data_IF_175531976716
#
_entry.id   IF_175531976716
#
_cell.length_a   1.000
_cell.length_b   1.000
_cell.length_c   1.000
_cell.angle_alpha   90.00
_cell.angle_beta   90.00
_cell.angle_gamma   90.00
#
_symmetry.space_group_name_H-M   'P 1'
#
loop_
_entity.id
_entity.type
_entity.pdbx_description
1 polymer ?
#
# COMPACT_ATOMS: atom_id res chain seq x y z
N UNK A 1 -6.88 -43.31 8.57
CA UNK A 1 -7.61 -41.60 8.40
C UNK A 1 -7.43 -41.52 6.92
N UNK A 2 -8.75 -41.14 6.51
CA UNK A 2 -9.20 -40.74 4.61
C UNK A 2 -8.40 -39.01 4.89
N UNK A 3 -7.12 -38.36 4.19
CA UNK A 3 -7.00 -37.12 4.10
C UNK A 3 -8.46 -36.68 3.11
N UNK A 4 -8.72 -35.38 3.67
CA UNK A 4 -10.24 -34.65 2.97
C UNK A 4 -9.69 -33.54 1.82
N UNK A 5 -8.38 -33.09 2.04
CA UNK A 5 -7.96 -32.01 1.07
C UNK A 5 -6.77 -31.81 1.88
N UNK A 6 -5.41 -31.40 0.17
CA UNK A 6 -4.81 -31.30 1.07
C UNK A 6 -4.03 -29.35 0.23
N UNK A 7 -3.32 -28.59 1.10
CA UNK A 7 -3.19 -27.00 0.64
C UNK A 7 -1.67 -27.09 0.10
N UNK A 8 -1.26 -26.17 -0.80
CA UNK A 8 -0.27 -25.69 -1.06
C UNK A 8 -0.20 -24.39 -0.82
N UNK A 9 0.59 -23.40 0.16
CA UNK A 9 1.19 -22.13 -0.04
C UNK A 9 2.50 -21.95 -0.56
N UNK A 10 2.48 -21.30 -2.09
CA UNK A 10 3.28 -21.31 -2.81
C UNK A 10 4.02 -19.76 -2.32
N UNK A 11 5.61 -19.11 -2.37
CA UNK A 11 6.22 -18.44 -1.68
C UNK A 11 7.09 -17.86 -3.15
N UNK A 12 6.61 -17.01 -3.67
CA UNK A 12 7.29 -16.19 -4.79
C UNK A 12 8.32 -14.92 -3.83
N UNK A 13 9.36 -14.88 -4.99
CA UNK A 13 10.03 -14.00 -4.06
C UNK A 13 11.39 -13.22 -5.67
N UNK A 14 11.52 -11.97 -5.84
CA UNK A 14 12.40 -11.54 -6.84
C UNK A 14 13.48 -11.22 -6.49
N UNK A 15 13.30 -10.67 -5.19
CA UNK A 15 14.90 -9.67 -4.85
C UNK A 15 14.84 -10.46 -3.26
N UNK A 16 16.03 -10.41 -2.75
CA UNK A 16 16.02 -10.56 -1.37
C UNK A 16 16.42 -9.25 -0.72
N UNK A 17 16.85 -9.69 0.54
CA UNK A 17 16.65 -8.49 1.60
C UNK A 17 17.87 -7.23 1.33
N UNK A 18 18.59 -7.96 0.62
CA UNK A 18 19.84 -6.75 0.01
C UNK A 18 19.60 -6.59 -1.21
N UNK A 19 18.35 -6.64 -1.95
CA UNK A 19 18.03 -6.18 -3.13
C UNK A 19 18.49 -6.98 -4.59
N UNK A 20 19.49 -8.45 -4.18
CA UNK A 20 19.78 -9.06 -5.23
C UNK A 20 18.92 -9.96 -5.75
N UNK A 21 18.89 -10.19 -7.36
CA UNK A 21 17.78 -11.34 -7.44
C UNK A 21 18.16 -12.84 -7.51
N UNK A 22 17.08 -13.22 -7.05
CA UNK A 22 16.59 -14.97 -6.77
C UNK A 22 16.13 -15.32 -7.62
N UNK A 23 15.54 -14.41 -8.37
CA UNK A 23 14.73 -15.43 -9.65
C UNK A 23 14.88 -14.72 -11.28
N UNK A 24 14.87 -14.89 -12.16
CA UNK A 24 14.31 -14.00 -13.32
C UNK A 24 13.56 -12.59 -13.16
N UNK A 25 13.66 -11.62 -13.37
CA UNK A 25 12.70 -10.73 -13.02
C UNK A 25 11.38 -10.67 -13.95
N UNK A 26 10.53 -10.25 -13.29
CA UNK A 26 8.85 -10.58 -14.50
C UNK A 26 9.30 -9.19 -15.36
N UNK A 27 8.83 -9.27 -16.71
CA UNK A 27 9.28 -7.98 -18.00
C UNK A 27 8.70 -6.49 -17.49
N UNK A 28 7.82 -6.88 -16.49
CA UNK A 28 7.33 -5.20 -16.01
C UNK A 28 8.29 -4.31 -15.29
N UNK A 29 9.37 -5.18 -14.61
CA UNK A 29 10.64 -4.61 -14.30
C UNK A 29 11.56 -4.20 -15.25
N UNK A 30 11.19 -3.88 -16.44
CA UNK A 30 12.37 -3.70 -17.17
C UNK A 30 12.42 -2.24 -17.69
N UNK A 31 11.28 -1.28 -16.98
CA UNK A 31 11.10 -0.30 -17.26
C UNK A 31 11.46 0.91 -16.27
N UNK A 32 12.77 1.09 -15.63
CA UNK A 32 12.63 2.06 -13.98
C UNK A 32 12.06 3.00 -14.02
N UNK A 33 11.53 3.65 -15.30
CA UNK A 33 10.46 5.13 -14.70
C UNK A 33 9.21 5.06 -14.09
N UNK A 34 9.04 3.40 -14.15
CA UNK A 34 7.41 2.86 -13.65
C UNK A 34 8.22 2.60 -12.04
N UNK A 35 9.03 1.62 -12.19
CA UNK A 35 9.92 1.24 -10.66
C UNK A 35 9.83 2.32 -9.67
N UNK A 36 10.60 3.83 -10.52
CA UNK A 36 10.64 4.92 -9.92
C UNK A 36 9.50 5.69 -9.20
N UNK A 37 8.48 5.42 -10.08
CA UNK A 37 7.29 5.89 -9.77
C UNK A 37 6.58 5.21 -8.52
N UNK A 38 6.57 4.35 -8.73
CA UNK A 38 6.53 3.23 -7.69
C UNK A 38 6.93 3.08 -6.21
N UNK A 39 8.20 3.32 -6.27
CA UNK A 39 8.97 3.44 -5.12
C UNK A 39 8.52 5.28 -4.82
N UNK A 40 8.31 5.81 -5.35
CA UNK A 40 7.71 7.45 -4.71
C UNK A 40 6.26 7.46 -3.83
N UNK A 41 5.40 6.69 -4.77
CA UNK A 41 4.43 6.27 -3.78
C UNK A 41 4.63 5.47 -2.88
N UNK A 42 5.35 4.81 -2.34
CA UNK A 42 5.39 4.20 -1.24
C UNK A 42 6.25 5.11 -0.24
N UNK A 43 7.25 6.11 -0.53
CA UNK A 43 7.82 7.05 0.00
C UNK A 43 7.02 7.89 0.84
N UNK A 44 6.45 7.76 -0.55
CA UNK A 44 4.70 9.38 0.06
C UNK A 44 3.96 8.49 1.02
N UNK A 45 3.77 7.20 0.62
CA UNK A 45 2.36 6.56 1.75
C UNK A 45 3.56 6.86 3.15
N UNK A 46 4.36 6.42 3.20
CA UNK A 46 5.25 6.18 4.79
C UNK A 46 5.11 7.41 4.89
N UNK A 47 5.81 8.44 4.34
CA UNK A 47 5.65 10.09 5.06
C UNK A 47 4.27 10.05 5.48
N UNK A 48 3.27 10.34 5.48
CA UNK A 48 1.75 10.53 5.20
C UNK A 48 1.40 9.83 6.29
N UNK A 49 2.24 8.22 6.79
CA UNK A 49 2.23 7.59 7.93
C UNK A 49 2.81 8.24 8.95
N UNK A 50 3.82 8.34 8.58
CA UNK A 50 4.39 8.75 9.41
C UNK A 50 4.04 10.02 10.80
N UNK A 51 2.95 11.23 9.92
CA UNK A 51 2.68 12.21 9.92
C UNK A 51 1.56 12.06 10.79
N UNK A 52 0.62 11.24 10.40
CA UNK A 52 -0.64 10.33 10.90
C UNK A 52 -0.47 10.33 12.34
N UNK A 53 0.60 9.22 12.43
CA UNK A 53 0.81 8.63 13.86
C UNK A 53 1.44 9.73 14.71
N UNK A 54 2.01 10.78 14.02
CA UNK A 54 2.52 11.92 15.07
C UNK A 54 0.86 13.24 15.15
N UNK A 55 0.58 13.05 14.71
CA UNK A 55 -1.04 13.78 14.54
C UNK A 55 -1.84 13.24 15.88
N UNK A 56 -1.85 11.55 15.58
CA UNK A 56 -2.88 10.99 16.78
C UNK A 56 -2.18 10.94 17.95
N UNK A 57 -1.02 11.07 17.95
CA UNK A 57 0.26 11.12 19.09
C UNK A 57 -0.52 12.42 20.37
N UNK A 58 -0.80 13.41 19.45
CA UNK A 58 -0.96 14.49 19.87
C UNK A 58 -2.55 15.09 19.90
N UNK A 59 -3.11 14.05 19.52
CA UNK A 59 -4.52 14.34 19.85
C UNK A 59 -5.37 15.20 18.37
N UNK A 60 -4.62 15.61 17.53
CA UNK A 60 -5.06 16.21 16.49
C UNK A 60 -6.18 15.25 15.51
N UNK A 61 -5.80 13.94 15.54
CA UNK A 61 -6.66 12.67 14.83
C UNK A 61 -7.42 11.88 15.25
N UNK A 62 -8.27 11.62 15.38
CA UNK A 62 -8.72 9.85 16.37
C UNK A 62 -7.90 8.85 15.82
N UNK A 63 -8.58 7.59 15.99
CA UNK A 63 -7.71 6.59 15.87
C UNK A 63 -6.89 6.02 14.66
N UNK A 64 -5.73 5.90 14.58
CA UNK A 64 -5.52 6.01 12.89
C UNK A 64 -4.66 4.47 12.99
N UNK A 65 -4.94 3.81 11.81
CA UNK A 65 -3.97 2.72 11.62
C UNK A 65 -3.05 2.82 10.46
N UNK A 66 -1.96 2.46 11.09
CA UNK A 66 -0.76 2.54 10.45
C UNK A 66 -0.86 1.64 9.00
N UNK A 67 -0.01 1.56 7.89
CA UNK A 67 0.34 1.38 7.09
C UNK A 67 1.72 0.60 6.67
N UNK A 68 2.68 1.12 7.60
CA UNK A 68 4.14 1.00 7.88
C UNK A 68 3.92 -0.77 6.97
N UNK A 69 5.03 -0.91 6.63
CA UNK A 69 5.28 -2.48 5.90
C UNK A 69 4.62 -2.93 5.02
N UNK A 70 3.57 -2.33 4.09
CA UNK A 70 2.69 -2.98 3.18
C UNK A 70 3.15 -1.56 2.08
N UNK A 71 3.54 -0.88 2.09
CA UNK A 71 3.43 0.53 0.94
C UNK A 71 3.45 -0.48 -0.32
N UNK A 72 4.56 -1.44 -0.38
CA UNK A 72 4.79 -2.09 -1.72
C UNK A 72 3.39 -2.48 -2.25
N UNK A 73 2.23 -2.86 -1.36
CA UNK A 73 1.21 -3.74 -1.68
C UNK A 73 0.16 -2.87 -2.62
N UNK A 74 0.07 -1.55 -1.46
CA UNK A 74 -0.93 -0.53 -1.93
C UNK A 74 0.02 -0.06 -3.39
N UNK A 75 0.90 -0.05 -3.40
CA UNK A 75 1.61 0.81 -4.50
C UNK A 75 1.46 -0.03 -5.78
N UNK A 76 1.99 -1.56 -5.74
CA UNK A 76 1.57 -2.59 -6.69
C UNK A 76 0.95 -2.39 -7.30
N UNK A 77 -0.54 -2.41 -6.56
CA UNK A 77 -2.22 -2.69 -6.74
C UNK A 77 -2.72 -1.62 -7.46
N UNK A 78 -2.06 0.16 -6.88
CA UNK A 78 -2.45 1.17 -7.86
C UNK A 78 -2.04 1.47 -9.28
N UNK A 79 -0.86 0.89 -9.45
CA UNK A 79 0.19 0.86 -10.65
C UNK A 79 -0.68 -0.11 -11.98
N UNK A 80 -1.56 -1.26 -11.28
CA UNK A 80 -2.21 -1.81 -12.26
C UNK A 80 -3.46 -1.93 -12.45
N UNK A 81 -4.43 -1.27 -11.31
CA UNK A 81 -5.76 -1.20 -11.21
C UNK A 81 -6.17 -0.06 -12.52
N UNK A 82 -6.88 -0.55 -13.42
CA UNK A 82 -7.44 0.32 -14.35
C UNK A 82 -8.58 1.32 -13.76
N UNK A 83 -8.75 2.73 -14.36
CA UNK A 83 -9.46 3.73 -13.96
C UNK A 83 -11.07 3.39 -13.28
N UNK A 84 -11.80 2.51 -13.99
CA UNK A 84 -12.85 1.53 -13.45
C UNK A 84 -12.96 0.82 -12.55
N UNK A 85 -12.38 0.03 -12.18
CA UNK A 85 -12.02 -0.89 -11.27
C UNK A 85 -12.08 -0.29 -10.08
N UNK A 86 -13.13 -1.47 -9.63
CA UNK A 86 -13.66 -0.98 -8.07
C UNK A 86 -12.66 -1.07 -7.08
N UNK A 87 -12.58 -0.21 -5.94
CA UNK A 87 -11.57 -1.41 -4.79
C UNK A 87 -12.57 -1.07 -3.50
N UNK A 88 -12.72 -2.34 -2.75
CA UNK A 88 -13.01 -2.54 -1.23
C UNK A 88 -11.68 -2.57 -0.36
N UNK A 89 -11.69 -1.51 0.12
CA UNK A 89 -10.64 -1.42 1.01
C UNK A 89 -11.05 -1.59 2.43
N UNK A 90 -10.26 -2.10 3.23
CA UNK A 90 -10.52 -2.05 4.73
C UNK A 90 -9.75 -0.77 5.29
N UNK A 91 -8.80 -1.13 5.97
CA UNK A 91 -8.88 -0.09 6.94
C UNK A 91 -7.01 0.41 7.20
N UNK A 92 -6.77 -0.25 6.36
CA UNK A 92 -4.68 -0.46 5.99
C UNK A 92 -4.48 0.30 4.52
N UNK A 93 -5.23 0.37 3.95
CA UNK A 93 -5.00 0.66 1.99
C UNK A 93 -5.35 2.04 2.13
N UNK A 94 -5.01 2.90 2.76
CA UNK A 94 -5.04 4.49 2.40
C UNK A 94 -3.91 5.02 1.27
N UNK A 95 -3.31 4.31 1.32
CA UNK A 95 -2.35 4.50 -0.41
C UNK A 95 -2.86 4.02 -1.08
N UNK A 96 -3.70 2.95 -1.28
CA UNK A 96 -4.62 2.57 -3.05
C UNK A 96 -4.99 3.94 -2.72
N UNK A 97 -6.50 4.18 -2.13
CA UNK A 97 -7.34 5.19 -1.86
C UNK A 97 -6.56 6.65 -2.66
N UNK A 98 -5.48 6.31 -1.98
CA UNK A 98 -4.44 8.28 -2.77
C UNK A 98 -3.97 8.02 -3.99
N UNK A 99 -3.84 6.78 -4.52
CA UNK A 99 -3.13 6.51 -5.74
C UNK A 99 -4.55 6.52 -6.52
N UNK A 100 -5.71 6.54 -6.15
CA UNK A 100 -6.70 6.72 -6.80
C UNK A 100 -7.76 7.86 -6.73
N UNK A 101 -6.85 9.28 -6.74
CA UNK A 101 -6.88 10.70 -6.50
C UNK A 101 -7.73 11.30 -5.18
N UNK A 102 -7.75 10.22 -4.10
CA UNK A 102 -8.24 11.04 -3.07
C UNK A 102 -6.82 11.61 -2.07
N UNK A 103 -6.95 12.95 -1.96
CA UNK A 103 -6.01 13.89 -1.48
C UNK A 103 -5.34 13.20 0.28
N UNK A 104 -4.02 13.27 0.25
CA UNK A 104 -3.58 13.39 1.89
C UNK A 104 -4.73 13.84 2.81
N UNK A 105 -5.09 15.28 2.41
CA UNK A 105 -6.14 15.79 3.98
C UNK A 105 -7.07 15.12 3.69
N UNK A 106 -8.12 14.83 2.76
CA UNK A 106 -9.24 13.83 3.01
C UNK A 106 -8.58 12.68 3.72
N UNK A 107 -7.92 11.78 3.79
CA UNK A 107 -7.71 11.14 4.51
C UNK A 107 -7.36 11.55 6.34
N UNK A 108 -6.65 12.53 6.32
CA UNK A 108 -6.36 12.86 7.56
C UNK A 108 -7.99 13.76 8.20
N UNK A 109 -8.89 14.38 7.34
CA UNK A 109 -10.19 14.47 7.74
C UNK A 109 -11.01 12.98 8.01
N UNK A 110 -11.01 12.35 7.35
CA UNK A 110 -11.63 11.33 8.06
C UNK A 110 -10.96 10.42 9.14
N UNK A 111 -9.74 10.74 9.14
CA UNK A 111 -9.09 9.92 10.50
C UNK A 111 -9.42 10.95 11.45
N UNK A 112 -9.60 12.29 11.10
CA UNK A 112 -10.09 13.52 12.46
C UNK A 112 -11.50 13.30 12.85
N UNK A 113 -12.78 12.23 12.15
CA UNK A 113 -13.97 12.41 12.64
C UNK A 113 -14.47 13.70 11.73
N UNK A 114 -14.17 14.41 10.93
CA UNK A 114 -14.96 15.51 10.04
C UNK A 114 -15.96 15.03 9.15
N UNK A 115 -17.15 15.86 9.37
CA UNK A 115 -18.27 14.93 8.35
C UNK A 115 -18.14 14.89 6.77
N UNK A 116 -17.18 15.95 6.51
CA UNK A 116 -17.07 16.49 4.88
C UNK A 116 -16.16 14.96 4.14
N UNK A 117 -15.45 14.39 5.24
CA UNK A 117 -14.27 13.31 4.82
C UNK A 117 -12.99 13.79 4.36
#
# INVERSE_FOLDING_TARGET
>A
MTVAATFEIRFTRYLDPTGRETAPLPSFAADPRALVSDYRAMVFMRALDAKAIAMQRTGQIGTYASTLGKEAIDAGIGAVLAPNDVVLPSYRESGILMLRGVSPHRTLLYWGGDERG
#
